data_IF_214257242107
#
_entry.id   IF_214257242107
#
_cell.length_a   1.000
_cell.length_b   1.000
_cell.length_c   1.000
_cell.angle_alpha   90.00
_cell.angle_beta   90.00
_cell.angle_gamma   90.00
#
_symmetry.space_group_name_H-M   'P 1'
#
loop_
_entity.id
_entity.type
_entity.pdbx_description
1 polymer ?
#
# COMPACT_ATOMS: atom_id res chain seq x y z
N UNK A 1 -14.57 26.72 -35.45
CA UNK A 1 -14.10 25.60 -34.65
C UNK A 1 -12.48 25.79 -33.93
N UNK A 2 -13.02 26.53 -32.74
CA UNK A 2 -12.15 27.05 -32.03
C UNK A 2 -11.73 27.01 -30.55
N UNK A 3 -12.52 25.89 -30.28
CA UNK A 3 -12.46 25.71 -28.68
C UNK A 3 -11.34 24.63 -28.47
N UNK A 4 -10.54 24.36 -29.38
CA UNK A 4 -9.55 23.08 -28.92
C UNK A 4 -8.11 23.80 -28.46
N UNK A 5 -7.81 24.76 -28.83
CA UNK A 5 -6.32 25.59 -28.35
C UNK A 5 -6.95 26.13 -26.76
N UNK A 6 -8.51 27.26 -26.41
CA UNK A 6 -8.14 27.72 -25.63
C UNK A 6 -8.18 26.58 -24.76
N UNK A 7 -8.90 25.78 -25.00
CA UNK A 7 -8.56 24.37 -24.11
C UNK A 7 -6.97 24.06 -23.36
N UNK A 8 -6.27 23.88 -24.11
CA UNK A 8 -4.85 23.30 -24.49
C UNK A 8 -4.47 24.64 -23.41
N UNK A 9 -4.44 25.83 -23.85
CA UNK A 9 -3.75 26.90 -23.23
C UNK A 9 -4.26 27.20 -21.60
N UNK A 10 -5.46 26.88 -21.27
CA UNK A 10 -6.02 26.48 -20.06
C UNK A 10 -5.58 25.48 -19.40
N UNK A 11 -5.30 23.95 -19.83
CA UNK A 11 -4.61 22.92 -18.91
C UNK A 11 -3.27 23.78 -18.80
N UNK A 12 -2.48 24.64 -19.55
CA UNK A 12 -1.07 24.89 -19.51
C UNK A 12 -1.04 25.95 -18.12
N UNK A 13 -2.24 26.95 -18.49
CA UNK A 13 -1.92 28.04 -17.40
C UNK A 13 -2.40 27.38 -15.82
N UNK A 14 -3.47 26.27 -15.60
CA UNK A 14 -3.54 25.77 -14.54
C UNK A 14 -1.89 24.97 -13.88
N UNK A 15 -1.16 24.93 -15.08
CA UNK A 15 -0.14 23.80 -14.23
C UNK A 15 0.88 25.00 -13.70
N UNK A 16 1.01 26.75 -14.56
CA UNK A 16 2.04 27.51 -13.92
C UNK A 16 1.82 28.06 -12.81
N UNK A 17 0.07 28.58 -12.79
CA UNK A 17 -1.17 28.97 -11.47
C UNK A 17 -0.88 28.60 -9.80
N UNK A 18 -0.38 26.69 -9.97
CA UNK A 18 -0.71 26.17 -8.70
C UNK A 18 0.62 25.60 -8.33
N UNK A 19 1.68 26.88 -7.68
CA UNK A 19 2.82 26.61 -7.34
C UNK A 19 2.43 25.06 -5.86
N UNK A 20 3.31 24.50 -6.47
CA UNK A 20 3.56 23.07 -5.61
C UNK A 20 2.40 23.19 -4.52
N UNK A 21 1.62 22.48 -5.28
CA UNK A 21 0.24 22.35 -4.06
C UNK A 21 0.34 19.96 -5.21
N UNK A 22 1.31 20.37 -5.38
CA UNK A 22 1.67 18.16 -5.89
C UNK A 22 1.01 17.17 -4.63
N UNK A 23 -0.28 16.63 -5.40
CA UNK A 23 -0.60 15.63 -4.57
C UNK A 23 -1.09 15.55 -3.25
N UNK A 24 -2.51 15.70 -2.76
CA UNK A 24 -3.57 15.15 -2.07
C UNK A 24 -3.19 13.81 -2.09
N UNK A 25 -2.82 12.77 -2.60
CA UNK A 25 -2.33 11.61 -2.79
C UNK A 25 -1.10 11.19 -2.37
N UNK A 26 -0.78 11.06 -1.30
CA UNK A 26 0.28 10.25 -0.74
C UNK A 26 1.24 10.04 -1.81
N UNK A 27 2.86 10.60 -2.11
CA UNK A 27 3.08 9.99 -2.85
C UNK A 27 3.86 8.75 -2.67
N UNK A 28 4.18 7.87 -4.02
CA UNK A 28 4.50 6.41 -3.35
C UNK A 28 5.80 6.02 -2.69
N UNK A 29 5.61 5.77 -1.32
CA UNK A 29 7.03 5.60 -0.46
C UNK A 29 7.81 4.44 -0.85
N UNK A 30 8.51 4.47 -1.89
CA UNK A 30 9.96 3.77 -2.46
C UNK A 30 10.66 4.05 -1.92
N UNK A 31 11.25 3.20 -0.62
CA UNK A 31 12.64 2.79 -0.27
C UNK A 31 12.33 2.96 1.27
N UNK A 32 11.12 3.00 1.90
CA UNK A 32 11.17 3.25 3.48
C UNK A 32 11.48 1.89 4.04
N UNK A 33 12.22 1.50 4.95
CA UNK A 33 12.26 0.05 5.40
C UNK A 33 10.76 -0.19 6.05
N UNK A 34 10.80 -1.57 6.06
CA UNK A 34 9.62 -2.41 6.72
C UNK A 34 9.44 -1.77 7.65
N UNK A 35 8.47 -1.03 8.17
CA UNK A 35 7.90 -0.35 9.44
C UNK A 35 7.29 -1.34 10.74
N UNK A 36 7.11 -2.85 10.24
CA UNK A 36 6.67 -3.52 10.47
C UNK A 36 7.92 -4.58 11.18
N UNK A 37 8.46 -4.86 12.69
CA UNK A 37 9.30 -5.57 13.43
C UNK A 37 8.67 -7.23 12.89
N UNK A 38 9.67 -8.09 13.32
CA UNK A 38 9.31 -9.48 13.70
C UNK A 38 8.13 -9.99 14.71
N UNK A 39 8.72 -9.28 15.80
CA UNK A 39 8.41 -9.58 16.82
C UNK A 39 6.58 -9.01 16.67
N UNK A 40 6.31 -7.53 16.04
CA UNK A 40 4.59 -7.57 15.69
C UNK A 40 4.45 -8.23 14.32
N UNK A 41 4.87 -9.11 13.35
CA UNK A 41 4.56 -10.09 12.94
C UNK A 41 4.28 -11.08 13.99
N UNK A 42 5.05 -11.56 14.69
CA UNK A 42 4.68 -12.52 15.64
C UNK A 42 2.96 -12.18 16.58
N UNK A 43 3.57 -11.28 16.63
CA UNK A 43 2.12 -11.01 17.65
C UNK A 43 0.54 -10.84 16.66
N UNK A 44 0.91 -10.56 15.13
CA UNK A 44 -0.32 -10.48 14.33
C UNK A 44 -0.77 -11.44 14.62
N UNK A 45 0.71 -12.77 14.34
CA UNK A 45 0.42 -14.42 13.88
C UNK A 45 -0.45 -15.13 14.89
N UNK A 46 0.04 -14.55 16.26
CA UNK A 46 -0.71 -15.16 17.59
C UNK A 46 -1.81 -14.36 17.67
N UNK A 47 -2.39 -13.52 17.51
CA UNK A 47 -3.65 -12.66 17.25
C UNK A 47 -4.31 -13.79 16.68
N UNK A 48 -4.39 -13.71 14.97
CA UNK A 48 -4.80 -15.19 14.20
C UNK A 48 -5.45 -16.26 14.64
N UNK A 49 -3.92 -16.96 15.40
CA UNK A 49 -4.22 -18.36 15.81
C UNK A 49 -5.59 -18.42 17.06
N UNK A 50 -5.56 -17.32 18.00
CA UNK A 50 -6.37 -17.12 18.75
C UNK A 50 -7.86 -16.94 18.31
N UNK A 51 -7.76 -16.23 17.65
CA UNK A 51 -9.45 -16.05 16.90
C UNK A 51 -9.74 -17.05 15.62
N UNK A 52 -9.06 -17.71 15.09
CA UNK A 52 -9.61 -18.59 14.25
C UNK A 52 -10.16 -20.06 15.02
N UNK A 53 -11.04 -20.39 13.97
CA UNK A 53 -11.95 -21.71 14.11
C UNK A 53 -11.55 -23.25 13.93
N UNK A 54 -10.19 -23.39 12.99
CA UNK A 54 -10.07 -24.56 13.09
C UNK A 54 -8.27 -23.89 12.28
N UNK A 55 -7.27 -24.87 12.03
CA UNK A 55 -6.37 -25.11 11.78
C UNK A 55 -6.37 -24.66 10.22
N UNK A 56 -7.54 -25.05 9.46
CA UNK A 56 -7.63 -24.81 7.83
C UNK A 56 -7.85 -23.13 8.05
N UNK A 57 -8.73 -22.80 8.52
CA UNK A 57 -9.05 -21.34 8.71
C UNK A 57 -8.52 -20.48 9.48
N UNK A 58 -7.21 -20.75 10.40
CA UNK A 58 -5.97 -19.96 10.64
C UNK A 58 -5.27 -19.56 9.45
N UNK A 59 -4.78 -20.67 8.78
CA UNK A 59 -4.06 -21.21 7.63
C UNK A 59 -4.39 -20.33 6.15
N UNK A 60 -5.74 -20.01 6.11
CA UNK A 60 -6.56 -18.79 5.25
C UNK A 60 -6.69 -17.70 5.72
N UNK A 61 -6.68 -17.17 6.99
CA UNK A 61 -6.42 -15.83 7.68
C UNK A 61 -4.82 -15.48 7.84
N UNK A 62 -4.30 -16.34 7.18
CA UNK A 62 -2.39 -15.63 7.79
C UNK A 62 -2.13 -15.40 5.96
N UNK A 63 -2.65 -16.82 5.26
CA UNK A 63 -2.29 -15.90 3.57
C UNK A 63 -3.13 -14.90 2.93
N UNK A 64 -4.76 -14.56 3.87
CA UNK A 64 -4.97 -13.73 3.20
C UNK A 64 -3.84 -12.05 3.72
N UNK A 65 -3.80 -12.09 5.20
CA UNK A 65 -3.49 -11.02 5.79
C UNK A 65 -1.54 -10.93 5.58
N UNK A 66 -0.94 -12.18 4.80
CA UNK A 66 0.50 -12.21 4.26
C UNK A 66 0.65 -12.22 5.26
N UNK A 67 0.62 -13.30 6.38
CA UNK A 67 1.07 -13.48 7.77
C UNK A 67 1.87 -14.81 7.51
N UNK A 68 1.69 -15.34 6.21
CA UNK A 68 2.22 -16.81 6.14
C UNK A 68 3.89 -16.85 6.14
N UNK A 69 4.64 -17.77 7.18
CA UNK A 69 6.32 -17.31 6.42
C UNK A 69 6.35 -18.07 5.61
N UNK A 70 7.67 -17.59 4.95
CA UNK A 70 7.96 -17.06 3.51
C UNK A 70 9.20 -18.12 3.86
N UNK A 71 9.15 -18.79 3.00
CA UNK A 71 10.45 -19.50 2.88
C UNK A 71 11.28 -18.79 2.53
N UNK A 72 11.48 -17.84 2.15
CA UNK A 72 12.96 -17.01 2.11
C UNK A 72 12.59 -15.87 3.46
N UNK A 73 11.48 -15.75 3.79
CA UNK A 73 11.37 -14.63 4.57
C UNK A 73 10.68 -13.15 4.03
N UNK A 74 10.40 -13.58 2.86
CA UNK A 74 9.74 -11.75 2.43
C UNK A 74 8.08 -11.89 2.29
N UNK A 75 8.00 -10.96 3.05
CA UNK A 75 5.90 -10.70 3.56
C UNK A 75 5.48 -10.81 1.76
N UNK A 76 4.93 -11.21 1.24
CA UNK A 76 3.26 -11.41 0.07
C UNK A 76 2.84 -10.14 -0.06
N UNK A 77 3.69 -8.96 0.74
CA UNK A 77 3.23 -7.53 0.09
C UNK A 77 4.50 -6.97 0.22
N UNK A 78 5.12 -7.40 -1.06
CA UNK A 78 6.23 -5.87 -1.61
C UNK A 78 5.42 -5.01 -2.44
N UNK A 79 5.20 -3.77 -1.91
CA UNK A 79 5.12 -2.85 -2.67
C UNK A 79 6.00 -1.63 -2.12
#
# INVERSE_FOLDING_TARGET
MYGSLDVRKFLWQQEDGHGRQSSAVPAPRAGEPSRISAEQVHRARMAVARGAESAEDCKLLLDMLGLTPDEDGQPPVTR
#
